data_IF_255738559591
#
_entry.id   IF_255738559591
#
_cell.length_a   1.000
_cell.length_b   1.000
_cell.length_c   1.000
_cell.angle_alpha   90.00
_cell.angle_beta   90.00
_cell.angle_gamma   90.00
#
_symmetry.space_group_name_H-M   'P 1'
#
loop_
_entity.id
_entity.type
_entity.pdbx_description
1 polymer ?
#
# COMPACT_ATOMS: atom_id res chain seq x y z
N UNK A 1 16.92 -30.87 40.15
CA UNK A 1 18.25 -30.00 40.12
C UNK A 1 19.47 -29.99 39.15
N UNK A 2 19.70 -29.00 38.79
CA UNK A 2 20.32 -27.24 39.29
C UNK A 2 20.19 -26.83 37.42
N UNK A 3 19.84 -25.57 37.83
CA UNK A 3 20.12 -24.69 36.63
C UNK A 3 21.43 -24.41 36.65
N UNK A 4 21.67 -24.03 35.50
CA UNK A 4 22.36 -22.73 35.54
C UNK A 4 21.77 -21.42 34.99
N UNK A 5 21.28 -20.39 35.68
CA UNK A 5 20.75 -18.93 35.81
C UNK A 5 21.47 -18.13 34.70
N UNK A 6 21.00 -16.92 34.49
CA UNK A 6 21.13 -15.86 33.82
C UNK A 6 22.13 -15.15 34.02
N UNK A 7 23.05 -14.53 32.95
CA UNK A 7 23.02 -13.22 32.86
C UNK A 7 23.94 -12.65 31.83
N UNK A 8 23.93 -11.96 30.89
CA UNK A 8 24.44 -10.84 30.80
C UNK A 8 23.66 -9.84 29.91
N UNK A 9 22.97 -8.62 30.39
CA UNK A 9 22.52 -7.81 29.69
C UNK A 9 23.37 -7.03 29.01
N UNK A 10 23.09 -5.91 28.38
CA UNK A 10 24.08 -5.12 27.31
C UNK A 10 24.96 -5.43 26.26
N UNK A 11 24.31 -5.43 24.51
CA UNK A 11 24.43 -4.64 23.79
C UNK A 11 23.82 -3.97 23.09
N UNK A 12 23.16 -3.42 23.49
CA UNK A 12 22.93 -1.85 22.69
C UNK A 12 23.70 -1.46 21.44
N UNK A 13 24.32 -1.92 20.79
CA UNK A 13 24.54 -1.65 19.62
C UNK A 13 23.46 -1.34 18.23
N UNK A 14 23.36 -0.37 18.10
CA UNK A 14 22.88 0.87 16.67
C UNK A 14 23.49 -0.08 15.33
N UNK A 15 22.94 -0.89 15.11
CA UNK A 15 22.97 -1.73 13.94
C UNK A 15 22.54 -0.57 13.12
N UNK A 16 23.54 0.09 12.50
CA UNK A 16 23.64 0.87 11.50
C UNK A 16 22.77 1.06 10.42
N UNK A 17 21.52 1.89 10.12
CA UNK A 17 20.43 1.67 9.69
C UNK A 17 21.10 1.99 8.09
N UNK A 18 21.27 0.68 7.25
CA UNK A 18 22.09 0.98 6.06
C UNK A 18 20.75 1.73 5.10
N UNK A 19 21.29 2.69 4.65
CA UNK A 19 20.28 3.61 4.13
C UNK A 19 19.52 2.81 2.80
N UNK A 20 18.11 2.35 3.65
CA UNK A 20 17.27 2.01 3.08
C UNK A 20 16.92 2.04 1.43
N UNK A 21 17.55 1.40 -0.26
CA UNK A 21 17.69 2.26 -1.51
C UNK A 21 16.29 2.97 -1.44
N UNK A 22 16.01 3.44 -1.71
CA UNK A 22 15.38 4.80 -2.17
C UNK A 22 14.03 3.80 -3.57
N UNK A 23 14.47 2.58 -3.99
CA UNK A 23 13.59 1.83 -5.28
C UNK A 23 13.00 0.67 -4.20
N UNK A 24 13.91 0.44 -3.14
CA UNK A 24 12.80 -0.52 -2.04
C UNK A 24 11.86 -0.15 -1.48
N UNK A 25 11.99 1.34 -1.04
CA UNK A 25 11.15 1.95 -0.66
C UNK A 25 9.17 2.22 -1.15
N UNK A 26 10.19 2.58 -3.21
CA UNK A 26 9.02 2.82 -3.69
C UNK A 26 8.63 1.29 -4.23
N UNK A 27 8.91 0.26 -4.20
CA UNK A 27 7.95 -1.07 -4.24
C UNK A 27 7.02 -1.65 -3.62
N UNK A 28 7.37 -1.03 -2.25
CA UNK A 28 6.72 -1.74 -1.06
C UNK A 28 5.55 -0.68 -0.76
N UNK A 29 5.79 0.60 -1.51
CA UNK A 29 4.62 1.90 -1.18
C UNK A 29 4.05 1.69 -2.43
N UNK A 30 4.08 1.15 -3.99
CA UNK A 30 3.34 0.43 -4.59
C UNK A 30 2.63 -0.40 -4.78
N UNK A 31 3.40 -1.57 -3.50
CA UNK A 31 2.41 -3.09 -3.25
C UNK A 31 1.59 -2.53 -2.52
N UNK A 32 1.40 -1.41 -1.26
CA UNK A 32 0.85 -0.95 -0.64
C UNK A 32 -0.71 -0.34 -0.80
N UNK A 33 -0.57 0.80 -1.81
CA UNK A 33 -0.72 1.61 -2.24
C UNK A 33 -2.18 0.64 -3.32
N UNK A 34 -1.35 -0.19 -4.23
CA UNK A 34 -2.33 -1.41 -4.84
C UNK A 34 -3.42 -1.97 -4.29
N UNK A 35 -3.25 -2.50 -2.85
CA UNK A 35 -4.18 -3.35 -1.64
C UNK A 35 -4.99 -2.19 -1.27
N UNK A 36 -4.33 -1.23 -0.94
CA UNK A 36 -5.25 0.07 -0.82
C UNK A 36 -6.58 0.16 -1.59
N UNK A 37 -5.80 0.56 -3.34
CA UNK A 37 -6.77 0.42 -3.94
C UNK A 37 -7.76 -0.70 -4.64
N UNK A 38 -7.34 -2.07 -3.96
CA UNK A 38 -8.23 -2.40 -4.60
C UNK A 38 -9.67 -3.10 -3.35
N UNK A 39 -9.07 -2.61 -1.69
CA UNK A 39 -9.72 -2.31 -1.03
C UNK A 39 -11.09 -1.72 -1.30
N UNK A 40 -10.80 -0.13 -1.92
CA UNK A 40 -11.53 0.98 -1.95
C UNK A 40 -11.88 0.84 -2.94
N UNK A 41 -11.86 -0.31 -3.95
CA UNK A 41 -12.94 -0.49 -5.20
C UNK A 41 -13.85 -1.40 -4.78
N UNK A 42 -13.56 -2.41 -3.99
CA UNK A 42 -14.25 -3.47 -3.35
C UNK A 42 -15.96 -2.67 -2.87
N UNK A 43 -15.34 -1.68 -1.76
CA UNK A 43 -16.29 -0.25 -1.10
C UNK A 43 -17.47 -0.09 -1.61
N UNK A 44 -16.49 1.07 -2.57
CA UNK A 44 -17.40 1.61 -3.76
C UNK A 44 -18.16 0.83 -4.52
N UNK A 45 -17.72 -0.43 -4.95
CA UNK A 45 -18.84 -1.48 -5.72
C UNK A 45 -19.27 -2.38 -4.69
N UNK A 46 -19.39 -2.01 -3.22
CA UNK A 46 -20.42 -2.42 -2.94
C UNK A 46 -21.46 -1.35 -2.51
N UNK A 47 -21.09 -0.61 -2.17
CA UNK A 47 -22.28 0.98 -1.88
C UNK A 47 -22.80 0.74 -3.00
N UNK A 48 -21.95 1.09 -4.20
CA UNK A 48 -23.15 1.29 -5.38
C UNK A 48 -23.69 0.58 -6.17
N UNK A 49 -23.55 -1.30 -6.04
CA UNK A 49 -24.16 -2.18 -6.78
C UNK A 49 -23.46 -2.07 -8.04
N UNK A 50 -22.46 -1.50 -8.71
CA UNK A 50 -21.63 -2.13 -9.67
C UNK A 50 -20.56 -3.04 -9.70
N UNK A 51 -20.21 -3.66 -10.85
CA UNK A 51 -18.81 -4.55 -10.79
C UNK A 51 -17.91 -3.67 -10.60
N UNK A 52 -17.14 -4.77 -9.83
CA UNK A 52 -15.27 -4.27 -9.76
C UNK A 52 -14.52 -3.52 -10.98
N UNK A 53 -14.86 -4.25 -12.18
CA UNK A 53 -14.28 -3.97 -13.54
C UNK A 53 -15.01 -2.43 -14.05
N UNK A 54 -16.13 -2.38 -13.70
CA UNK A 54 -16.42 -0.88 -13.75
C UNK A 54 -16.07 0.03 -13.33
N UNK A 55 -15.67 0.21 -11.72
CA UNK A 55 -15.22 0.92 -10.92
C UNK A 55 -13.46 0.78 -11.30
N UNK A 56 -12.92 0.10 -11.67
CA UNK A 56 -11.66 0.24 -12.53
C UNK A 56 -11.86 1.23 -13.91
N UNK A 57 -12.21 0.67 -14.37
CA UNK A 57 -12.61 1.59 -15.98
C UNK A 57 -13.12 2.78 -15.11
N UNK A 58 -13.97 3.70 -14.28
CA UNK A 58 -13.92 4.74 -13.78
C UNK A 58 -13.06 5.59 -13.30
N UNK A 59 -12.14 4.45 -12.58
CA UNK A 59 -10.64 5.40 -11.82
C UNK A 59 -9.67 5.48 -12.85
N UNK A 60 -9.45 4.37 -14.21
CA UNK A 60 -8.48 5.17 -15.27
C UNK A 60 -8.85 5.40 -16.35
N UNK A 61 -10.41 5.99 -16.09
CA UNK A 61 -10.78 7.50 -17.12
C UNK A 61 -10.57 8.80 -16.10
N UNK A 62 -10.63 8.83 -14.80
CA UNK A 62 -10.33 9.44 -13.88
C UNK A 62 -8.86 9.95 -13.85
N UNK A 63 -8.31 9.16 -13.39
CA UNK A 63 -6.79 8.82 -13.49
C UNK A 63 -5.91 8.53 -14.43
N UNK A 64 -5.76 8.99 -16.29
CA UNK A 64 -5.03 8.40 -17.10
C UNK A 64 -3.35 7.93 -16.35
N UNK A 65 -3.30 6.40 -17.12
CA UNK A 65 -2.37 5.80 -16.89
C UNK A 65 -2.22 4.89 -17.11
N UNK A 66 -0.92 3.60 -17.04
CA UNK A 66 -1.18 1.91 -17.21
C UNK A 66 -1.69 1.55 -15.96
N UNK A 67 -2.17 -0.22 -16.25
CA UNK A 67 -2.92 -0.58 -15.56
C UNK A 67 -2.33 -0.38 -13.81
N UNK A 68 -3.30 -0.52 -12.88
CA UNK A 68 -2.75 -0.59 -11.77
C UNK A 68 -1.35 -1.50 -10.99
N UNK A 69 -1.47 -2.74 -11.56
CA UNK A 69 -0.24 -3.92 -11.47
C UNK A 69 1.25 -3.25 -11.86
N UNK A 70 0.96 -2.43 -13.15
CA UNK A 70 2.41 -1.40 -13.61
C UNK A 70 2.24 0.00 -13.42
N UNK A 71 1.26 0.58 -12.49
CA UNK A 71 1.24 1.95 -12.32
C UNK A 71 2.57 2.19 -11.19
N UNK A 72 3.21 3.92 -11.67
CA UNK A 72 3.98 4.28 -10.91
C UNK A 72 3.37 4.28 -9.46
N UNK A 73 3.84 4.73 -8.78
CA UNK A 73 3.71 4.99 -7.17
C UNK A 73 2.46 6.36 -7.09
N UNK A 74 2.76 7.76 -8.19
CA UNK A 74 2.55 8.48 -8.33
C UNK A 74 0.81 8.69 -8.61
N UNK A 75 0.56 7.63 -9.91
CA UNK A 75 -0.53 7.10 -10.50
C UNK A 75 -1.48 6.49 -9.95
N UNK A 76 -0.53 5.53 -8.72
CA UNK A 76 -1.37 4.73 -7.70
C UNK A 76 -2.02 5.86 -6.40
N UNK A 77 -1.24 6.84 -6.29
CA UNK A 77 -1.13 7.48 -5.52
C UNK A 77 -2.36 8.59 -5.78
N UNK A 78 -2.95 8.99 -6.79
CA UNK A 78 -3.43 10.09 -7.35
C UNK A 78 -4.98 9.00 -7.67
N UNK A 79 -5.08 7.92 -7.78
CA UNK A 79 -5.97 6.97 -8.11
C UNK A 79 -6.73 6.77 -6.38
N UNK A 80 -6.32 6.36 -5.45
CA UNK A 80 -6.38 6.17 -4.24
C UNK A 80 -7.04 7.04 -3.80
N UNK A 81 -6.41 8.73 -4.07
CA UNK A 81 -7.10 9.70 -3.77
C UNK A 81 -8.65 10.25 -4.10
N UNK A 82 -8.58 9.74 -5.38
CA UNK A 82 -9.76 9.67 -6.04
C UNK A 82 -10.91 8.86 -5.68
N UNK A 83 -10.53 7.90 -5.05
CA UNK A 83 -11.02 6.65 -4.75
C UNK A 83 -11.65 6.75 -3.45
N UNK A 84 -10.92 7.76 -2.50
CA UNK A 84 -10.97 7.92 -0.92
C UNK A 84 -12.57 9.12 -0.93
N UNK A 85 -12.32 10.57 -2.23
CA UNK A 85 -13.03 11.32 -2.44
C UNK A 85 -14.68 10.28 -2.95
N UNK A 86 -14.56 9.69 -3.52
CA UNK A 86 -15.68 8.89 -4.09
C UNK A 86 -16.60 7.91 -2.82
N UNK A 87 -15.38 7.18 -1.99
CA UNK A 87 -16.41 6.56 -0.71
C UNK A 87 -16.61 7.27 0.44
N UNK A 88 -16.51 9.11 0.22
CA UNK A 88 -16.64 9.59 1.56
C UNK A 88 -16.00 9.34 2.72
N UNK A 89 -15.05 10.33 2.52
CA UNK A 89 -14.11 10.37 3.40
C UNK A 89 -14.17 11.04 4.56
#
# INVERSE_FOLDING_TARGET
MTSPAASRADDAAAAEREPVAAGDLSWRAAGDLRREIHSLVGQLAARTGVKHGIVHGRVCTAVPGPPSAAAPVDVLSARRDWLLEQTGG
#
